data_IF_178451346705
#
_entry.id   IF_178451346705
#
_cell.length_a   1.000
_cell.length_b   1.000
_cell.length_c   1.000
_cell.angle_alpha   90.00
_cell.angle_beta   90.00
_cell.angle_gamma   90.00
#
_symmetry.space_group_name_H-M   'P 1'
#
loop_
_entity.id
_entity.type
_entity.pdbx_description
1 polymer ?
#
# COMPACT_ATOMS: atom_id res chain seq x y z
N UNK A 1 14.38 -26.41 8.14
CA UNK A 1 13.27 -25.89 7.07
C UNK A 1 12.29 -25.58 8.04
N UNK A 2 12.45 -24.54 9.48
CA UNK A 2 11.27 -24.28 10.08
C UNK A 2 11.36 -22.59 10.18
N UNK A 3 11.97 -21.85 9.15
CA UNK A 3 11.90 -20.31 9.25
C UNK A 3 10.75 -19.98 8.62
N UNK A 4 9.95 -20.60 7.74
CA UNK A 4 9.07 -19.97 6.61
C UNK A 4 7.64 -19.49 7.25
N UNK A 5 7.29 -20.30 8.12
CA UNK A 5 5.61 -20.36 8.66
C UNK A 5 5.50 -19.02 10.15
N UNK A 6 6.78 -19.16 10.60
CA UNK A 6 6.30 -17.89 11.62
C UNK A 6 7.10 -16.79 10.62
N UNK A 7 7.40 -16.51 10.18
CA UNK A 7 7.78 -15.17 9.43
C UNK A 7 6.47 -14.73 8.77
N UNK A 8 6.19 -15.66 7.90
CA UNK A 8 4.42 -15.72 6.96
C UNK A 8 3.62 -15.11 8.17
N UNK A 9 3.43 -15.97 9.45
CA UNK A 9 2.12 -15.63 10.46
C UNK A 9 2.44 -13.78 10.92
N UNK A 10 4.01 -13.30 11.27
CA UNK A 10 4.06 -12.43 11.50
C UNK A 10 3.63 -11.48 10.69
N UNK A 11 4.36 -11.58 9.38
CA UNK A 11 3.60 -10.59 8.26
C UNK A 11 2.45 -10.82 8.17
N UNK A 12 1.36 -11.19 8.26
CA UNK A 12 0.10 -12.00 7.69
C UNK A 12 -0.24 -10.84 9.26
N UNK A 13 -0.46 -10.85 10.49
CA UNK A 13 -0.31 -9.96 11.48
C UNK A 13 0.15 -8.35 11.64
N UNK A 14 1.21 -8.28 11.01
CA UNK A 14 1.59 -6.80 10.57
C UNK A 14 0.23 -6.43 9.57
N UNK A 15 0.07 -7.16 8.58
CA UNK A 15 -0.82 -6.78 7.06
C UNK A 15 -2.13 -6.32 8.28
N UNK A 16 -2.86 -7.52 9.02
CA UNK A 16 -3.90 -7.39 9.32
C UNK A 16 -4.07 -5.96 10.10
N UNK A 17 -3.22 -5.47 10.97
CA UNK A 17 -3.01 -4.41 11.92
C UNK A 17 -2.89 -3.14 11.31
N UNK A 18 -1.94 -2.92 9.99
CA UNK A 18 -1.88 -1.95 9.08
C UNK A 18 -3.47 -1.89 8.66
N UNK A 19 -3.69 -2.73 7.89
CA UNK A 19 -5.03 -2.77 6.76
C UNK A 19 -6.28 -2.06 7.86
N UNK A 20 -6.12 -2.55 9.20
CA UNK A 20 -7.23 -2.23 10.48
C UNK A 20 -7.43 -0.54 10.46
N UNK A 21 -5.58 0.05 10.64
CA UNK A 21 -5.58 1.36 10.73
C UNK A 21 -5.87 2.12 9.37
N UNK A 22 -5.94 1.86 8.32
CA UNK A 22 -5.77 2.06 6.49
C UNK A 22 -7.58 2.42 6.54
N UNK A 23 -8.38 1.38 6.68
CA UNK A 23 -9.65 1.16 6.94
C UNK A 23 -10.60 1.95 7.69
N UNK A 24 -9.71 2.54 9.12
CA UNK A 24 -10.72 2.38 10.35
C UNK A 24 -11.01 1.98 10.96
N UNK A 25 -10.95 0.67 10.24
CA UNK A 25 -11.77 -0.54 11.26
C UNK A 25 -11.48 -2.01 10.76
N UNK A 26 -11.51 -2.69 11.84
CA UNK A 26 -11.08 -4.16 11.48
C UNK A 26 -11.53 -4.91 10.62
N UNK A 27 -11.30 -5.56 9.42
CA UNK A 27 -11.91 -6.53 8.58
C UNK A 27 -12.20 -8.29 9.54
N UNK A 28 -13.65 -8.74 8.93
CA UNK A 28 -13.75 -9.99 9.47
C UNK A 28 -12.50 -10.70 8.92
N UNK A 29 -12.07 -12.16 9.49
CA UNK A 29 -11.12 -12.81 9.30
C UNK A 29 -11.04 -13.44 7.56
N UNK A 30 -12.52 -14.08 7.49
CA UNK A 30 -12.45 -14.05 5.92
C UNK A 30 -11.92 -13.39 5.20
N UNK A 31 -12.45 -11.71 5.34
CA UNK A 31 -12.45 -11.05 4.10
C UNK A 31 -10.28 -10.57 4.64
N UNK A 32 -9.86 -10.54 5.51
CA UNK A 32 -8.45 -10.61 5.75
C UNK A 32 -7.63 -11.52 5.36
N UNK A 33 -8.54 -12.98 5.09
CA UNK A 33 -7.85 -14.27 4.00
C UNK A 33 -7.69 -13.68 2.90
N UNK A 34 -9.17 -13.18 2.24
CA UNK A 34 -8.99 -12.88 0.79
C UNK A 34 -7.98 -11.83 0.47
N UNK A 35 -7.46 -10.51 1.53
CA UNK A 35 -7.16 -9.86 0.82
C UNK A 35 -5.55 -10.33 1.22
N UNK A 36 -4.99 -10.93 2.14
CA UNK A 36 -3.99 -11.39 2.29
C UNK A 36 -3.31 -12.41 1.03
N UNK A 37 -4.17 -13.33 0.22
CA UNK A 37 -3.96 -13.88 -1.15
C UNK A 37 -3.62 -12.72 -1.88
N UNK A 38 -3.87 -11.73 -1.89
CA UNK A 38 -4.14 -10.51 -3.24
C UNK A 38 -3.18 -10.35 -2.91
N UNK A 39 -2.21 -9.82 -1.73
CA UNK A 39 -0.98 -8.79 -1.73
C UNK A 39 -0.34 -8.91 -2.66
N UNK A 40 0.54 -8.14 -3.55
CA UNK A 40 1.87 -8.18 -3.78
C UNK A 40 2.80 -7.34 -3.35
N UNK A 41 4.17 -7.86 -3.52
CA UNK A 41 5.31 -6.88 -2.72
C UNK A 41 5.93 -6.68 -3.59
N UNK A 42 5.88 -5.09 -3.12
CA UNK A 42 7.08 -4.66 -4.38
C UNK A 42 8.18 -3.35 -3.39
N UNK A 43 9.32 -4.08 -4.44
CA UNK A 43 10.56 -3.22 -4.17
C UNK A 43 10.76 -1.91 -5.36
N UNK A 44 10.41 -1.21 -4.93
CA UNK A 44 10.87 0.07 -6.02
C UNK A 44 12.40 0.50 -5.87
N UNK A 45 13.14 0.41 -7.12
CA UNK A 45 14.49 0.89 -6.69
C UNK A 45 14.60 2.48 -5.93
N UNK A 46 15.42 2.75 -5.90
CA UNK A 46 15.49 4.55 -4.75
C UNK A 46 15.72 5.39 -6.23
N UNK A 47 14.83 6.27 -5.82
CA UNK A 47 14.76 8.09 -6.55
C UNK A 47 14.10 7.14 -8.45
N UNK A 48 13.78 5.80 -8.42
CA UNK A 48 12.80 5.88 -9.82
C UNK A 48 11.55 5.72 -9.20
N UNK A 49 10.81 6.48 -10.18
CA UNK A 49 9.12 6.11 -10.36
C UNK A 49 8.80 4.68 -10.69
N UNK A 50 7.41 4.65 -9.92
CA UNK A 50 7.27 3.45 -9.91
C UNK A 50 5.77 3.39 -9.88
N UNK A 51 4.73 4.05 -9.69
CA UNK A 51 3.45 4.69 -9.49
C UNK A 51 2.56 5.81 -10.22
N UNK A 52 2.04 5.85 -10.40
CA UNK A 52 1.04 7.39 -11.41
C UNK A 52 -0.19 6.89 -11.18
N UNK A 53 -0.97 7.69 -10.43
CA UNK A 53 -2.25 8.17 -10.67
C UNK A 53 -3.36 7.85 -11.66
N UNK A 54 -3.03 8.20 -12.61
CA UNK A 54 -3.77 7.93 -13.95
C UNK A 54 -3.31 6.63 -14.56
N UNK A 55 -2.43 5.85 -14.27
CA UNK A 55 -1.71 4.62 -15.09
C UNK A 55 -1.45 3.61 -13.87
N UNK A 56 -1.43 3.48 -12.41
CA UNK A 56 -0.90 2.89 -11.91
C UNK A 56 -1.86 1.44 -11.65
N UNK A 57 -1.87 0.75 -11.35
CA UNK A 57 -2.77 -0.40 -11.11
C UNK A 57 -3.16 0.01 -9.79
N UNK A 58 -5.03 -0.38 -10.14
CA UNK A 58 -5.91 -0.14 -9.43
C UNK A 58 -5.61 -0.61 -7.82
N UNK A 59 -5.63 -0.13 -6.56
CA UNK A 59 -5.32 -0.72 -5.27
C UNK A 59 -4.91 0.72 -4.26
N UNK A 60 -5.11 0.02 -3.29
CA UNK A 60 -4.27 0.39 -1.49
C UNK A 60 -2.84 0.14 -1.67
N UNK A 61 -1.78 1.12 -1.53
CA UNK A 61 -0.64 0.94 -1.21
C UNK A 61 -0.01 1.14 -0.10
N UNK A 62 1.04 0.47 0.43
CA UNK A 62 0.93 0.13 1.80
C UNK A 62 2.50 0.38 2.13
N UNK A 63 3.06 1.66 2.44
CA UNK A 63 4.51 1.73 2.58
C UNK A 63 5.16 0.55 3.68
N UNK A 64 5.85 -0.29 3.28
CA UNK A 64 6.16 -1.32 4.54
C UNK A 64 7.58 -0.42 5.29
N UNK A 65 8.47 -0.01 3.94
CA UNK A 65 9.72 0.40 4.78
C UNK A 65 10.40 1.10 3.83
N UNK A 66 11.24 1.75 4.14
CA UNK A 66 11.86 3.59 3.72
C UNK A 66 11.24 4.35 3.78
N UNK A 67 10.75 5.19 2.36
CA UNK A 67 9.97 6.83 2.37
C UNK A 67 9.47 6.52 0.62
N UNK A 68 8.66 7.30 0.31
CA UNK A 68 7.87 7.60 -0.68
C UNK A 68 7.72 8.32 -0.74
N UNK A 69 7.76 9.34 -1.85
CA UNK A 69 7.73 10.96 -2.25
C UNK A 69 6.44 11.05 -3.26
N UNK A 70 5.23 11.44 -3.05
CA UNK A 70 4.20 11.84 -3.71
C UNK A 70 4.58 13.19 -4.65
N UNK A 71 4.59 13.10 -5.73
CA UNK A 71 5.04 14.18 -6.47
C UNK A 71 3.50 15.18 -7.28
N UNK A 72 3.29 15.79 -7.67
CA UNK A 72 2.79 16.45 -8.76
C UNK A 72 2.97 16.18 -10.10
N UNK A 73 1.96 16.36 -10.75
CA UNK A 73 2.35 16.94 -12.27
C UNK A 73 3.42 17.28 -12.91
N UNK A 74 3.68 18.36 -12.21
CA UNK A 74 4.82 19.79 -12.31
C UNK A 74 6.00 18.84 -11.59
N UNK A 75 6.47 18.05 -11.05
CA UNK A 75 7.13 17.27 -10.34
C UNK A 75 7.06 18.27 -8.49
N UNK A 76 6.79 18.65 -8.47
CA UNK A 76 6.73 18.97 -7.19
C UNK A 76 6.27 18.25 -5.60
N UNK A 77 7.22 18.24 -4.66
CA UNK A 77 6.58 17.45 -3.67
C UNK A 77 5.67 17.86 -2.89
N UNK A 78 4.14 17.09 -3.09
CA UNK A 78 3.24 17.02 -2.40
C UNK A 78 3.29 16.35 -0.56
N UNK A 79 4.34 15.42 -0.80
CA UNK A 79 4.31 14.50 0.47
C UNK A 79 5.32 13.59 0.65
N UNK A 80 6.13 13.24 1.76
CA UNK A 80 6.86 12.39 1.85
C UNK A 80 6.20 11.56 3.12
N UNK A 81 6.12 10.24 2.57
CA UNK A 81 5.14 8.81 3.26
C UNK A 81 6.35 8.11 3.33
N UNK A 82 6.28 7.87 4.96
CA UNK A 82 6.87 6.82 5.79
C UNK A 82 6.34 5.29 6.27
N UNK A 83 7.00 4.23 6.69
CA UNK A 83 6.29 3.13 7.14
C UNK A 83 4.88 3.51 7.80
N UNK A 84 4.05 2.18 7.17
CA UNK A 84 3.13 2.12 7.74
C UNK A 84 1.86 4.00 7.18
N UNK A 85 2.38 3.86 6.72
CA UNK A 85 1.69 5.29 5.26
C UNK A 85 0.88 4.33 4.56
N UNK A 86 -0.24 5.20 3.73
CA UNK A 86 -1.06 4.56 2.74
C UNK A 86 -1.05 5.46 1.45
N UNK A 87 -1.24 5.16 0.61
CA UNK A 87 -1.77 5.82 -1.05
C UNK A 87 -2.30 5.29 -1.87
N UNK A 88 -2.94 5.52 -2.88
CA UNK A 88 -3.06 5.14 -4.23
C UNK A 88 -5.17 4.67 -3.99
N UNK A 89 -5.54 5.30 -2.98
CA UNK A 89 -7.08 5.65 -2.85
C UNK A 89 -7.44 5.97 -3.70
N UNK A 90 -7.54 6.86 -4.31
CA UNK A 90 -7.98 7.45 -5.20
C UNK A 90 -7.59 6.80 -6.61
N UNK A 91 -7.44 5.74 -6.66
CA UNK A 91 -7.25 4.73 -8.18
C UNK A 91 -8.40 3.61 -7.99
N UNK A 92 -9.16 3.74 -7.00
CA UNK A 92 -10.28 3.04 -6.46
C UNK A 92 -11.64 3.81 -7.25
N UNK A 93 -11.39 4.74 -7.30
CA UNK A 93 -12.90 5.89 -7.89
C UNK A 93 -12.46 7.22 -9.00
N UNK A 94 -11.92 5.98 -10.43
CA UNK A 94 -11.65 6.38 -11.76
C UNK A 94 -12.21 7.43 -12.13
N UNK A 95 -14.01 7.35 -11.72
CA UNK A 95 -15.08 8.06 -12.46
C UNK A 95 -15.00 9.93 -12.14
N UNK A 96 -14.24 9.89 -10.81
CA UNK A 96 -14.24 11.25 -10.08
C UNK A 96 -12.93 12.29 -10.24
N UNK A 97 -12.17 11.82 -11.37
CA UNK A 97 -11.15 12.09 -11.90
C UNK A 97 -10.79 13.11 -10.45
N UNK A 98 -10.43 12.43 -9.46
CA UNK A 98 -9.27 12.80 -8.54
C UNK A 98 -7.97 13.21 -8.91
N UNK A 99 -7.32 14.28 -8.43
CA UNK A 99 -6.53 14.56 -8.60
C UNK A 99 -5.24 14.91 -7.17
N UNK A 100 -3.98 14.27 -7.23
CA UNK A 100 -3.02 14.01 -6.05
C UNK A 100 -2.36 15.20 -5.93
#
# INVERSE_FOLDING_TARGET
>A
MVQDSSSQAAFKQYFAQQLAQTLGQALPQQELDRCFKGIKILEPRAGKAFWQAGNGNVGVYMVMAGKVRLLDQDNNLLASLEASSTFGELTLFPEESFQP
#
